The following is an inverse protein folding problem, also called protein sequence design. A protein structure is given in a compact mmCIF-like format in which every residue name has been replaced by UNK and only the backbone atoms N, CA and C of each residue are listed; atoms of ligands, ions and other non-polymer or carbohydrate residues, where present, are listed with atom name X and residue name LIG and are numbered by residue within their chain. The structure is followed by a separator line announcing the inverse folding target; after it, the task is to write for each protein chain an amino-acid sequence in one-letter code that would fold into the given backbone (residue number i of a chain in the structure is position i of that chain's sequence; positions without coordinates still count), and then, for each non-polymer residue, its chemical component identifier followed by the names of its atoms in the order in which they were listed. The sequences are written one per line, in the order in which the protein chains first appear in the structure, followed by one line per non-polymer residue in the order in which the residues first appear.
data_IF_240963483871
#
_entry.id   IF_240963483871
#
_cell.length_a   1.000
_cell.length_b   1.000
_cell.length_c   1.000
_cell.angle_alpha   90.00
_cell.angle_beta   90.00
_cell.angle_gamma   90.00
#
_symmetry.space_group_name_H-M   'P 1'
#
loop_
_entity.id
_entity.type
_entity.pdbx_description
1 polymer ?
#
# COMPACT_ATOMS: atom_id res chain seq x y z
N UNK A 1 -54.35 11.48 -11.12
CA UNK A 1 -53.03 11.29 -10.75
C UNK A 1 -52.60 10.15 -11.18
N UNK A 2 -52.28 9.55 -12.69
CA UNK A 2 -51.99 8.35 -12.61
C UNK A 2 -50.36 8.46 -12.58
N UNK A 3 -49.68 7.80 -11.92
CA UNK A 3 -48.03 7.84 -11.10
C UNK A 3 -47.99 6.26 -12.49
N UNK A 4 -46.89 7.54 -13.44
CA UNK A 4 -46.43 6.59 -14.59
C UNK A 4 -45.39 5.36 -14.03
N UNK A 5 -45.32 4.38 -14.06
CA UNK A 5 -43.98 3.42 -13.20
C UNK A 5 -42.80 3.80 -13.66
N UNK A 6 -41.89 3.91 -13.18
CA UNK A 6 -40.66 4.45 -13.17
C UNK A 6 -39.76 2.81 -13.61
N UNK A 7 -39.46 3.21 -14.73
CA UNK A 7 -38.89 2.39 -15.64
C UNK A 7 -37.77 1.38 -15.56
N UNK A 8 -37.17 2.11 -14.51
CA UNK A 8 -36.09 1.08 -13.66
C UNK A 8 -36.46 0.68 -12.33
N UNK A 9 -36.14 -0.88 -12.22
CA UNK A 9 -37.00 -1.59 -10.99
C UNK A 9 -35.42 -0.72 -10.10
N UNK A 10 -35.80 -0.75 -9.03
CA UNK A 10 -35.04 -0.45 -7.46
C UNK A 10 -34.06 -1.27 -7.22
N UNK A 11 -32.61 -0.55 -7.51
CA UNK A 11 -31.40 -0.83 -7.13
C UNK A 11 -31.20 -1.91 -6.45
N UNK A 12 -30.60 -3.26 -6.91
CA UNK A 12 -30.93 -4.57 -6.05
C UNK A 12 -29.67 -5.44 -6.38
N UNK A 13 -28.79 -4.97 -5.74
CA UNK A 13 -27.51 -6.16 -5.32
C UNK A 13 -27.95 -7.29 -5.33
N UNK A 14 -27.31 -8.41 -5.74
CA UNK A 14 -27.24 -9.57 -5.62
C UNK A 14 -26.37 -9.85 -4.40
N UNK A 15 -25.63 -9.47 -4.09
CA UNK A 15 -24.33 -9.61 -3.28
C UNK A 15 -24.81 -9.44 -1.53
N UNK A 16 -24.31 -9.89 -0.84
CA UNK A 16 -25.03 -9.27 0.91
C UNK A 16 -25.11 -7.75 1.36
N UNK A 17 -25.84 -7.59 1.23
CA UNK A 17 -26.56 -5.98 1.55
C UNK A 17 -27.36 -6.44 3.09
N UNK A 18 -25.81 -5.27 4.11
CA UNK A 18 -26.05 -5.00 5.40
C UNK A 18 -26.21 -3.92 5.72
N UNK A 19 -27.27 -3.97 6.57
CA UNK A 19 -27.61 -2.23 7.03
C UNK A 19 -27.42 -2.49 8.78
N UNK A 20 -27.02 -0.68 9.27
CA UNK A 20 -26.60 -0.87 10.36
C UNK A 20 -27.94 -1.24 11.43
N UNK A 21 -27.42 -2.05 12.37
CA UNK A 21 -28.38 -2.44 13.42
C UNK A 21 -28.73 -4.10 12.74
N UNK A 22 -28.43 -4.64 11.79
CA UNK A 22 -28.73 -6.02 12.12
C UNK A 22 -27.44 -6.76 12.68
N UNK A 23 -27.75 -8.03 12.81
CA UNK A 23 -27.43 -9.33 13.65
C UNK A 23 -25.39 -9.68 12.69
N UNK A 24 -26.28 -9.41 11.54
CA UNK A 24 -24.34 -9.29 10.79
C UNK A 24 -23.43 -8.10 10.74
N UNK A 25 -24.34 -7.15 10.77
CA UNK A 25 -23.60 -5.86 10.58
C UNK A 25 -22.27 -5.98 11.16
N UNK A 26 -22.38 -5.77 12.34
CA UNK A 26 -20.59 -6.13 13.22
C UNK A 26 -19.70 -6.68 12.60
N UNK A 27 -20.18 -8.38 12.04
CA UNK A 27 -19.35 -9.42 11.82
C UNK A 27 -18.42 -8.56 10.40
N UNK A 28 -19.40 -8.27 9.64
CA UNK A 28 -19.26 -7.28 8.05
C UNK A 28 -17.75 -6.34 8.37
N UNK A 29 -18.98 -5.33 9.24
CA UNK A 29 -17.97 -4.06 9.48
C UNK A 29 -16.52 -3.89 10.38
N UNK A 30 -15.86 -5.47 10.76
CA UNK A 30 -14.67 -5.64 11.74
C UNK A 30 -14.15 -6.52 10.46
N UNK A 31 -14.70 -7.19 9.92
CA UNK A 31 -14.11 -8.21 8.64
C UNK A 31 -13.63 -7.33 7.54
N UNK A 32 -14.08 -5.86 7.47
CA UNK A 32 -13.42 -5.36 6.15
C UNK A 32 -12.21 -4.48 6.60
N UNK A 33 -11.56 -4.79 7.68
CA UNK A 33 -10.12 -4.03 8.19
C UNK A 33 -9.59 -5.49 8.08
N UNK A 34 -8.24 -5.39 7.87
CA UNK A 34 -7.06 -6.26 8.31
C UNK A 34 -6.71 -6.29 9.54
N UNK A 35 -6.50 -4.78 9.69
CA UNK A 35 -5.72 -4.46 11.43
C UNK A 35 -6.25 -4.84 12.35
N UNK A 36 -6.13 -5.75 13.55
CA UNK A 36 -7.00 -6.04 14.49
C UNK A 36 -7.32 -4.79 15.50
N UNK A 37 -6.50 -3.36 15.30
CA UNK A 37 -6.96 -2.56 15.75
C UNK A 37 -8.06 -1.55 14.53
N UNK A 38 -9.47 -1.76 14.87
CA UNK A 38 -10.73 -1.88 14.27
C UNK A 38 -11.24 -0.03 14.56
N UNK A 39 -11.71 0.51 13.50
CA UNK A 39 -11.80 1.72 13.90
C UNK A 39 -13.45 2.21 14.17
N UNK A 40 -13.57 2.87 15.06
CA UNK A 40 -14.69 2.92 15.72
C UNK A 40 -15.16 4.50 14.45
N UNK A 41 -16.01 4.02 13.61
CA UNK A 41 -16.82 4.41 12.51
C UNK A 41 -17.30 3.38 11.50
N UNK A 42 -18.92 3.79 11.65
CA UNK A 42 -19.63 2.74 11.02
C UNK A 42 -20.47 3.34 9.98
N UNK A 43 -20.42 2.74 9.02
CA UNK A 43 -21.24 3.05 7.43
C UNK A 43 -22.58 2.56 7.81
N UNK A 44 -23.53 3.32 7.33
CA UNK A 44 -24.93 2.96 7.17
C UNK A 44 -25.40 1.78 6.41
N UNK A 45 -24.47 0.81 5.58
CA UNK A 45 -24.51 -0.22 4.54
C UNK A 45 -23.79 -0.10 4.43
N UNK A 46 -23.68 -1.69 4.18
CA UNK A 46 -22.16 -2.79 3.79
C UNK A 46 -22.72 -3.81 2.44
N UNK A 47 -22.75 -2.98 1.22
CA UNK A 47 -22.48 -3.79 0.20
C UNK A 47 -21.37 -4.76 -0.09
N UNK A 48 -21.63 -6.32 0.34
CA UNK A 48 -20.27 -7.00 -0.42
C UNK A 48 -20.94 -7.50 -1.71
N UNK A 49 -19.98 -6.97 -2.64
CA UNK A 49 -19.98 -7.58 -4.28
C UNK A 49 -19.81 -8.83 -4.44
N UNK A 50 -20.61 -9.72 -5.13
CA UNK A 50 -20.27 -10.92 -5.63
C UNK A 50 -19.49 -10.13 -7.33
N UNK A 51 -19.91 -9.71 -8.18
CA UNK A 51 -19.78 -9.14 -9.21
C UNK A 51 -19.73 -7.97 -9.65
N UNK A 52 -19.37 -7.54 -11.03
CA UNK A 52 -19.36 -5.82 -11.01
C UNK A 52 -20.47 -5.59 -11.27
N UNK A 53 -21.84 -6.27 -11.75
CA UNK A 53 -23.14 -5.99 -11.37
C UNK A 53 -23.32 -5.19 -9.68
N UNK A 54 -23.18 -6.02 -9.41
CA UNK A 54 -23.30 -5.48 -7.91
C UNK A 54 -22.95 -4.35 -7.79
N UNK A 55 -21.70 -3.90 -7.99
CA UNK A 55 -20.91 -2.87 -7.66
C UNK A 55 -22.01 -1.59 -8.21
N UNK A 56 -21.93 -2.30 -9.46
CA UNK A 56 -23.21 -0.80 -10.18
C UNK A 56 -24.34 -0.81 -9.49
N UNK A 57 -24.93 -1.74 -9.26
CA UNK A 57 -26.12 -1.37 -8.42
C UNK A 57 -25.70 -0.97 -6.54
N UNK A 58 -24.75 -1.17 -6.40
CA UNK A 58 -24.27 -1.11 -5.00
C UNK A 58 -24.32 0.98 -4.98
N UNK A 59 -23.88 1.48 -6.49
CA UNK A 59 -23.33 2.82 -6.66
C UNK A 59 -24.37 3.40 -7.02
N UNK A 60 -25.97 2.89 -7.89
CA UNK A 60 -26.60 3.55 -7.94
C UNK A 60 -28.07 2.87 -6.54
N UNK A 61 -27.80 2.67 -5.91
CA UNK A 61 -28.24 2.04 -4.05
C UNK A 61 -27.88 3.51 -3.26
N UNK A 62 -26.48 3.82 -3.37
CA UNK A 62 -26.03 4.96 -2.67
C UNK A 62 -26.53 6.10 -3.28
N UNK A 63 -27.15 6.58 -4.88
CA UNK A 63 -27.16 7.73 -5.01
C UNK A 63 -28.89 7.68 -5.08
N UNK A 64 -29.56 6.93 -4.82
CA UNK A 64 -30.94 6.65 -4.91
C UNK A 64 -31.38 7.30 -3.31
N UNK A 65 -30.46 6.87 -2.05
CA UNK A 65 -30.12 6.85 -0.89
C UNK A 65 -29.81 7.97 0.06
N UNK A 66 -28.71 8.93 -1.04
CA UNK A 66 -28.61 10.27 -1.33
C UNK A 66 -27.14 9.74 -0.08
N UNK A 67 -26.96 8.57 0.02
CA UNK A 67 -25.59 8.36 0.83
C UNK A 67 -24.30 8.12 0.27
N UNK A 68 -22.79 8.56 0.81
CA UNK A 68 -21.52 8.91 -0.11
C UNK A 68 -21.17 7.18 0.22
N UNK A 69 -20.29 7.10 -1.12
CA UNK A 69 -19.56 5.86 -0.80
C UNK A 69 -18.32 5.77 -0.72
N UNK A 70 -17.76 4.90 -0.12
CA UNK A 70 -16.35 4.19 0.44
C UNK A 70 -16.11 2.66 -0.12
N UNK A 71 -15.19 2.49 -0.54
CA UNK A 71 -14.43 1.20 -1.10
C UNK A 71 -13.19 0.34 -0.39
N UNK A 72 -13.18 -1.09 -0.47
CA UNK A 72 -12.64 -1.88 0.06
C UNK A 72 -12.29 -3.05 -0.76
N UNK A 73 -11.23 -3.13 -0.95
CA UNK A 73 -10.80 -4.38 -1.50
C UNK A 73 -9.63 -5.56 -0.58
N UNK A 74 -8.49 -5.12 -0.34
CA UNK A 74 -8.57 -6.17 0.76
C UNK A 74 -7.98 -6.11 1.64
N UNK A 75 -8.75 -4.59 2.27
CA UNK A 75 -8.61 -4.18 3.84
C UNK A 75 -7.55 -3.68 4.42
N UNK A 76 -6.48 -3.74 3.95
CA UNK A 76 -4.85 -3.70 4.37
C UNK A 76 -4.67 -2.23 4.55
N UNK A 77 -5.45 -1.09 4.57
CA UNK A 77 -5.26 0.20 5.14
C UNK A 77 -4.79 0.44 6.35
N UNK A 78 -3.88 0.91 6.87
CA UNK A 78 -3.44 1.02 8.14
C UNK A 78 -4.57 1.23 9.39
N UNK A 79 -5.30 2.02 9.23
CA UNK A 79 -6.45 3.37 9.64
C UNK A 79 -7.47 2.99 9.21
N UNK A 80 -8.24 1.82 8.27
CA UNK A 80 -9.62 1.58 7.82
C UNK A 80 -9.55 2.20 7.00
N UNK A 81 -9.29 2.74 5.94
CA UNK A 81 -9.79 4.06 5.15
C UNK A 81 -11.04 3.60 4.42
N UNK A 82 -11.05 2.59 4.31
CA UNK A 82 -12.62 2.04 3.35
C UNK A 82 -13.76 2.04 4.53
N UNK A 83 -13.30 2.21 6.03
CA UNK A 83 -14.56 1.89 6.79
C UNK A 83 -15.11 3.29 7.12
N UNK A 84 -15.97 3.84 7.22
CA UNK A 84 -16.13 5.44 7.31
C UNK A 84 -17.60 5.51 8.09
N UNK A 85 -17.68 6.87 8.69
CA UNK A 85 -18.72 6.85 9.24
C UNK A 85 -20.20 7.43 8.13
N UNK A 86 -21.05 6.68 8.43
CA UNK A 86 -22.44 6.73 7.63
C UNK A 86 -22.00 6.77 5.98
N UNK A 87 -23.13 6.72 5.14
CA UNK A 87 -23.14 6.31 3.97
C UNK A 87 -22.74 4.62 3.77
N UNK A 88 -22.31 4.43 2.22
CA UNK A 88 -22.49 2.60 2.15
C UNK A 88 -20.89 2.25 1.62
N UNK A 89 -20.43 1.57 2.23
CA UNK A 89 -19.51 0.93 1.89
C UNK A 89 -19.69 -0.62 1.09
N UNK A 90 -18.65 -0.62 -0.06
CA UNK A 90 -18.50 -0.87 -1.36
C UNK A 90 -17.06 -2.24 -0.40
N UNK A 91 -17.78 -3.33 -0.52
CA UNK A 91 -16.56 -4.13 -0.10
C UNK A 91 -16.46 -5.29 -1.47
N UNK A 92 -15.22 -5.56 -1.61
CA UNK A 92 -15.05 -5.87 -3.03
C UNK A 92 -13.71 -7.51 -3.09
N UNK A 93 -14.27 -7.75 -1.51
CA UNK A 93 -13.36 -8.86 -0.85
C UNK A 93 -13.75 -10.38 -1.76
N UNK A 94 -15.02 -10.33 -2.71
CA UNK A 94 -15.06 -11.59 -3.61
C UNK A 94 -14.66 -11.09 -4.79
N UNK A 95 -14.25 -10.19 -5.00
CA UNK A 95 -13.63 -9.73 -6.30
C UNK A 95 -12.44 -10.43 -6.54
N UNK A 96 -11.79 -11.73 -7.12
CA UNK A 96 -10.54 -11.74 -6.58
C UNK A 96 -10.01 -12.56 -8.21
N UNK A 97 -10.68 -12.52 -9.61
CA UNK A 97 -10.81 -13.40 -10.26
C UNK A 97 -9.11 -12.96 -11.09
N UNK A 98 -8.74 -13.77 -11.66
CA UNK A 98 -7.22 -13.73 -12.21
C UNK A 98 -7.42 -14.61 -13.43
N UNK A 99 -7.38 -13.65 -14.42
CA UNK A 99 -6.91 -14.04 -16.17
C UNK A 99 -5.54 -13.60 -16.45
N UNK A 100 -4.39 -14.38 -17.06
CA UNK A 100 -3.42 -14.23 -17.97
C UNK A 100 -3.43 -14.09 -19.44
N UNK A 101 -2.60 -13.33 -20.02
CA UNK A 101 -2.78 -13.60 -21.13
C UNK A 101 -1.19 -13.58 -21.84
N UNK A 102 -0.90 -14.91 -21.53
CA UNK A 102 0.85 -15.02 -21.62
C UNK A 102 1.59 -14.28 -23.19
N UNK A 103 0.31 -14.20 -24.51
CA UNK A 103 0.80 -13.89 -25.33
C UNK A 103 1.15 -12.25 -25.92
N UNK A 104 -0.24 -11.48 -25.07
CA UNK A 104 0.11 -10.11 -25.03
C UNK A 104 1.00 -9.42 -23.20
N UNK A 105 1.85 -10.61 -22.79
CA UNK A 105 2.25 -10.13 -21.50
C UNK A 105 1.54 -9.06 -20.75
N UNK A 106 0.12 -9.82 -20.23
CA UNK A 106 -0.48 -8.83 -19.36
C UNK A 106 -1.60 -10.10 -18.80
N UNK A 107 -2.21 -9.39 -17.66
CA UNK A 107 -2.99 -9.84 -16.41
C UNK A 107 -4.25 -9.11 -16.45
N UNK A 108 -5.32 -9.64 -16.50
CA UNK A 108 -6.65 -9.13 -16.37
C UNK A 108 -6.72 -9.93 -14.40
N UNK A 109 -7.20 -8.56 -13.68
CA UNK A 109 -6.91 -8.83 -12.26
C UNK A 109 -8.09 -8.57 -11.21
N UNK A 110 -8.81 -8.62 -10.64
CA UNK A 110 -9.86 -7.93 -9.80
C UNK A 110 -9.57 -7.90 -8.81
N UNK A 111 -9.95 -6.69 -7.97
CA UNK A 111 -9.04 -6.08 -6.64
C UNK A 111 -8.90 -6.19 -5.51
N UNK A 112 -9.29 -7.69 -4.98
CA UNK A 112 -8.98 -8.57 -3.78
C UNK A 112 -8.02 -9.46 -4.01
N UNK A 113 -7.72 -9.51 -5.74
CA UNK A 113 -6.53 -10.57 -5.65
C UNK A 113 -5.32 -10.63 -5.41
N UNK A 114 -4.67 -11.07 -4.19
CA UNK A 114 -3.33 -11.16 -3.55
C UNK A 114 -2.23 -11.80 -4.51
N UNK A 115 -0.90 -11.04 -3.89
CA UNK A 115 0.19 -11.23 -4.45
C UNK A 115 0.46 -12.61 -4.76
N UNK A 116 0.17 -13.19 -3.68
CA UNK A 116 0.46 -14.76 -4.12
C UNK A 116 -0.26 -15.47 -4.98
N UNK A 117 -1.16 -15.68 -5.38
CA UNK A 117 -2.10 -15.71 -6.13
C UNK A 117 -1.51 -15.25 -7.28
N UNK A 118 -1.64 -14.00 -7.49
CA UNK A 118 -1.33 -13.21 -8.99
C UNK A 118 0.22 -13.52 -9.28
N UNK A 119 1.43 -14.04 -8.17
CA UNK A 119 2.08 -14.67 -8.60
C UNK A 119 2.01 -16.32 -9.03
N UNK A 120 1.68 -16.87 -8.55
CA UNK A 120 0.95 -18.30 -8.71
C UNK A 120 0.65 -18.60 -9.90
N UNK A 121 -0.50 -17.47 -10.72
CA UNK A 121 -0.87 -17.65 -11.54
C UNK A 121 -0.30 -17.29 -13.15
N UNK A 122 0.89 -16.48 -12.84
CA UNK A 122 2.05 -15.48 -13.58
C UNK A 122 3.52 -16.76 -13.86
N UNK A 123 3.97 -17.55 -13.05
CA UNK A 123 4.54 -18.26 -12.93
C UNK A 123 4.53 -19.05 -13.96
N UNK A 124 3.43 -19.96 -14.48
CA UNK A 124 3.69 -21.19 -15.52
C UNK A 124 3.75 -20.78 -16.74
N UNK A 125 4.06 -19.40 -16.99
CA UNK A 125 3.98 -18.53 -18.43
C UNK A 125 5.28 -17.80 -18.10
N UNK A 126 6.34 -18.17 -17.02
CA UNK A 126 7.68 -17.29 -16.75
C UNK A 126 7.45 -15.43 -16.80
N UNK A 127 6.46 -15.22 -15.95
CA UNK A 127 5.61 -14.09 -15.99
C UNK A 127 5.88 -13.77 -14.41
N UNK A 128 6.08 -12.53 -13.78
CA UNK A 128 6.16 -11.47 -13.03
C UNK A 128 5.23 -10.19 -12.87
N UNK A 129 4.71 -9.74 -11.56
CA UNK A 129 4.70 -8.79 -11.68
C UNK A 129 5.04 -7.90 -10.22
N UNK A 130 5.22 -7.08 -9.85
CA UNK A 130 5.73 -6.35 -8.51
C UNK A 130 4.24 -5.96 -7.80
N UNK A 131 4.26 -7.67 -7.15
CA UNK A 131 3.34 -7.27 -6.06
C UNK A 131 3.29 -6.57 -4.65
N UNK A 132 2.64 -6.31 -3.51
CA UNK A 132 3.34 -6.06 -2.43
C UNK A 132 4.05 -6.95 -1.90
N UNK A 133 4.97 -6.50 -0.81
CA UNK A 133 5.78 -7.52 0.31
C UNK A 133 4.91 -8.84 1.07
N UNK A 134 3.66 -7.98 1.83
CA UNK A 134 2.60 -8.81 2.55
C UNK A 134 1.58 -9.99 1.64
N UNK A 135 2.04 -11.17 1.93
CA UNK A 135 0.83 -12.06 1.31
C UNK A 135 -0.40 -12.02 1.38
N UNK A 136 -0.73 -11.12 2.27
CA UNK A 136 -2.59 -10.74 2.31
C UNK A 136 -3.26 -9.42 1.73
N UNK A 137 -2.26 -8.89 1.31
CA UNK A 137 -2.90 -7.23 0.70
C UNK A 137 -3.78 -7.40 -0.94
N UNK A 138 -4.12 -7.27 -0.87
CA UNK A 138 -5.07 -7.14 -1.95
C UNK A 138 -4.30 -6.09 -2.89
N UNK A 139 -4.99 -6.61 -4.63
CA UNK A 139 -3.97 -5.24 -5.41
C UNK A 139 -4.34 -4.38 -5.91
N UNK A 140 -5.91 -4.25 -5.64
CA UNK A 140 -6.79 -2.85 -5.33
C UNK A 140 -6.30 -1.02 -5.10
N UNK A 141 -6.57 -1.60 -3.87
CA UNK A 141 -5.46 -0.17 -2.79
C UNK A 141 -4.19 0.11 -3.26
N UNK A 142 -3.56 -1.31 -3.26
CA UNK A 142 -1.85 -1.04 -3.94
C UNK A 142 -1.89 -0.80 -4.67
N UNK A 143 -2.36 -0.82 -5.99
CA UNK A 143 -1.93 -0.15 -7.68
C UNK A 143 -2.48 0.90 -7.32
N UNK A 144 -4.02 1.39 -7.06
CA UNK A 144 -4.09 2.57 -6.80
C UNK A 144 -3.28 3.70 -6.12
N UNK A 145 -2.25 2.97 -5.13
CA UNK A 145 -1.91 3.88 -4.11
C UNK A 145 -0.20 4.10 -4.44
N UNK A 146 0.06 3.47 -5.65
CA UNK A 146 1.37 3.84 -6.08
C UNK A 146 2.05 2.18 -6.57
N UNK A 147 1.88 1.44 -5.42
CA UNK A 147 2.16 0.13 -5.14
C UNK A 147 3.75 -0.14 -4.91
N UNK A 148 4.51 0.37 -4.25
CA UNK A 148 6.16 -0.60 -4.17
C UNK A 148 5.99 -1.61 -4.02
N UNK A 149 6.18 -3.19 -4.31
CA UNK A 149 6.41 -4.18 -4.10
C UNK A 149 7.62 -4.75 -4.36
N UNK A 150 7.67 -5.90 -4.40
CA UNK A 150 8.52 -6.74 -4.93
C UNK A 150 9.48 -6.67 -6.30
N UNK A 151 10.46 -6.15 -6.48
CA UNK A 151 11.35 -5.82 -7.68
C UNK A 151 10.99 -4.35 -8.11
N UNK A 152 9.93 -3.48 -7.27
CA UNK A 152 9.44 -2.32 -7.81
C UNK A 152 10.71 -1.38 -8.02
N UNK A 153 11.76 -1.38 -7.29
CA UNK A 153 12.98 -0.73 -7.70
C UNK A 153 13.51 -0.54 -9.04
N UNK A 154 13.24 -2.18 -10.05
CA UNK A 154 13.91 -1.97 -11.31
C UNK A 154 12.52 -1.92 -12.08
N UNK A 155 11.22 -2.41 -11.65
CA UNK A 155 10.21 -2.19 -12.52
C UNK A 155 9.22 -0.99 -12.21
N UNK A 156 9.75 -0.28 -11.74
CA UNK A 156 8.82 0.98 -11.08
C UNK A 156 7.31 0.45 -10.12
N UNK A 157 7.03 1.40 -9.55
CA UNK A 157 5.87 1.20 -8.89
C UNK A 157 5.05 0.64 -9.73
N UNK A 158 3.90 -0.55 -9.12
CA UNK A 158 2.89 -1.56 -9.88
C UNK A 158 2.13 -0.17 -10.34
N UNK A 159 1.50 0.86 -10.03
CA UNK A 159 0.62 1.65 -10.85
C UNK A 159 0.89 1.92 -12.56
N UNK A 160 2.17 1.86 -12.72
CA UNK A 160 2.71 2.69 -13.85
C UNK A 160 2.60 0.82 -15.24
N UNK A 161 2.16 0.35 -14.61
CA UNK A 161 1.69 -1.46 -15.31
C UNK A 161 0.63 -1.31 -15.06
N UNK A 162 -0.47 -0.05 -15.18
CA UNK A 162 -1.60 -0.25 -15.49
C UNK A 162 -1.95 -0.03 -16.75
N UNK A 163 -2.40 -0.69 -17.59
CA UNK A 163 -2.37 -0.71 -19.37
C UNK A 163 -4.21 0.03 -19.19
N UNK A 164 -5.15 -0.95 -18.55
CA UNK A 164 -6.57 -0.32 -18.52
C UNK A 164 -7.24 -0.28 -17.31
N UNK A 165 -8.39 0.05 -17.19
CA UNK A 165 -9.46 -0.49 -15.93
C UNK A 165 -10.93 -0.69 -16.66
N UNK A 166 -11.57 -1.59 -15.66
CA UNK A 166 -12.87 -1.64 -15.58
C UNK A 166 -13.62 -0.33 -14.66
N UNK A 167 -14.34 0.43 -14.63
CA UNK A 167 -14.69 1.55 -13.40
C UNK A 167 -16.05 1.40 -13.69
N UNK A 168 -16.42 1.65 -12.14
CA UNK A 168 -17.91 2.08 -12.00
C UNK A 168 -18.32 3.32 -11.76
N UNK A 169 -18.67 4.14 -12.28
CA UNK A 169 -18.76 5.77 -12.01
C UNK A 169 -19.80 6.42 -11.57
N UNK A 170 -19.69 7.53 -10.90
CA UNK A 170 -20.66 8.45 -10.57
C UNK A 170 -22.02 8.04 -10.31
N UNK A 171 -22.41 8.11 -11.60
CA UNK A 171 -24.14 7.72 -12.41
C UNK A 171 -24.22 6.31 -12.28
N UNK A 172 -23.14 5.36 -11.95
CA UNK A 172 -23.20 3.80 -11.62
C UNK A 172 -23.22 3.05 -13.31
N UNK A 173 -22.31 3.91 -14.29
CA UNK A 173 -22.02 3.45 -15.47
C UNK A 173 -20.70 2.60 -15.47
N UNK A 174 -20.68 1.17 -15.85
CA UNK A 174 -19.24 1.01 -16.02
C UNK A 174 -18.44 1.58 -17.28
N UNK A 175 -18.00 1.32 -16.86
CA UNK A 175 -16.54 1.53 -18.65
C UNK A 175 -15.52 0.97 -18.26
N UNK A 176 -14.71 0.71 -19.34
CA UNK A 176 -13.59 0.17 -19.79
C UNK A 176 -12.63 2.04 -20.22
N UNK A 177 -11.43 1.95 -19.48
CA UNK A 177 -10.27 3.09 -19.38
C UNK A 177 -9.58 2.66 -19.97
N UNK A 178 -9.03 2.76 -21.30
CA UNK A 178 -7.82 3.29 -21.39
C UNK A 178 -6.36 3.91 -21.86
N UNK A 179 -5.68 4.53 -22.73
CA UNK A 179 -4.96 5.71 -22.82
C UNK A 179 -6.02 6.30 -23.92
N UNK A 180 -6.63 5.32 -24.72
CA UNK A 180 -7.60 6.35 -26.01
C UNK A 180 -8.62 6.41 -25.82
N UNK A 181 -9.58 5.67 -24.54
CA UNK A 181 -10.72 5.67 -24.02
C UNK A 181 -10.40 6.20 -22.56
N UNK A 182 -11.43 7.46 -22.26
CA UNK A 182 -11.38 7.58 -20.93
C UNK A 182 -9.87 8.07 -20.23
N UNK A 183 -8.85 8.82 -20.92
CA UNK A 183 -7.19 8.45 -20.73
C UNK A 183 -7.08 8.88 -19.18
N UNK A 184 -8.24 9.98 -18.92
CA UNK A 184 -8.11 10.90 -17.55
C UNK A 184 -8.59 9.87 -16.18
N UNK A 185 -9.45 8.82 -16.89
CA UNK A 185 -9.52 7.82 -15.58
C UNK A 185 -8.34 6.99 -15.19
N UNK A 186 -7.68 6.49 -16.26
CA UNK A 186 -6.90 5.72 -16.58
C UNK A 186 -5.73 6.61 -15.62
N UNK A 187 -5.75 8.10 -15.79
CA UNK A 187 -3.83 8.51 -15.53
C UNK A 187 -4.55 8.89 -14.05
N UNK A 188 -5.76 8.81 -13.36
CA UNK A 188 -5.95 8.92 -11.99
C UNK A 188 -6.19 7.66 -10.99
N UNK A 189 -6.10 6.82 -12.39
CA UNK A 189 -6.44 5.31 -11.70
C UNK A 189 -4.83 5.06 -11.48
N UNK A 190 -3.44 5.68 -12.31
CA UNK A 190 -1.91 5.28 -11.97
C UNK A 190 -1.39 6.48 -10.64
N UNK A 191 -2.05 6.06 -9.20
CA UNK A 191 -1.29 6.47 -8.43
C UNK A 191 -1.97 7.50 -7.60
N UNK A 192 -3.24 7.84 -7.65
CA UNK A 192 -3.96 8.71 -6.86
C UNK A 192 -4.50 7.99 -5.50
N UNK A 193 -4.28 7.04 -4.74
CA UNK A 193 -5.21 6.00 -3.89
C UNK A 193 -5.86 6.63 -3.66
N UNK A 194 -6.27 6.46 -2.28
CA UNK A 194 -8.00 7.13 -1.98
C UNK A 194 -8.45 8.14 -2.40
N UNK A 195 -7.63 9.03 -3.40
CA UNK A 195 -8.31 10.24 -4.49
C UNK A 195 -9.16 9.77 -5.43
N UNK A 196 -8.98 8.47 -5.46
CA UNK A 196 -10.02 7.89 -6.96
C UNK A 196 -11.01 8.13 -6.87
N UNK A 197 -11.80 8.43 -7.79
CA UNK A 197 -13.58 9.13 -7.83
C UNK A 197 -14.60 8.03 -9.19
N UNK A 198 -13.84 6.74 -8.36
CA UNK A 198 -14.52 5.78 -8.95
C UNK A 198 -14.65 4.17 -8.60
N UNK A 199 -14.84 3.16 -8.75
CA UNK A 199 -14.93 1.95 -7.86
C UNK A 199 -14.60 0.70 -8.99
N UNK A 200 -13.30 0.99 -9.12
CA UNK A 200 -12.30 -0.20 -10.31
C UNK A 200 -12.31 -1.78 -9.73
N UNK A 201 -13.22 -2.18 -11.03
CA UNK A 201 -13.85 -3.63 -10.68
C UNK A 201 -12.97 -4.60 -10.94
N UNK A 202 -11.92 -4.23 -12.08
CA UNK A 202 -10.88 -5.07 -12.93
C UNK A 202 -9.72 -3.95 -13.21
N UNK A 203 -8.82 -4.78 -13.00
CA UNK A 203 -7.34 -3.54 -13.74
C UNK A 203 -6.77 -4.81 -15.08
N UNK A 204 -6.42 -3.92 -15.72
CA UNK A 204 -5.37 -4.44 -16.79
C UNK A 204 -4.05 -4.18 -16.38
N UNK A 205 -3.11 -5.02 -16.12
CA UNK A 205 -1.59 -5.00 -16.18
C UNK A 205 -0.86 -5.66 -17.04
N UNK A 206 -0.01 -4.90 -17.15
CA UNK A 206 1.05 -5.36 -18.26
C UNK A 206 2.20 -6.00 -16.97
N UNK A 207 3.07 -7.27 -17.44
CA UNK A 207 3.63 -8.10 -17.25
C UNK A 207 4.89 -8.18 -17.15
N UNK A 208 5.95 -9.04 -16.72
CA UNK A 208 7.41 -8.85 -16.75
C UNK A 208 7.86 -9.89 -16.81
N UNK A 209 9.09 -10.23 -17.05
CA UNK A 209 10.09 -11.31 -17.39
C UNK A 209 10.00 -11.65 -16.02
N UNK A 210 9.75 -13.11 -15.44
CA UNK A 210 10.13 -13.75 -14.57
C UNK A 210 11.08 -13.09 -13.67
N UNK A 211 12.48 -13.27 -12.98
CA UNK A 211 13.78 -13.00 -12.40
C UNK A 211 14.09 -14.59 -13.06
N UNK A 212 15.05 -14.76 -13.14
CA UNK A 212 15.59 -16.04 -13.20
C UNK A 212 16.29 -16.64 -12.45
N UNK A 213 16.99 -16.22 -11.20
CA UNK A 213 16.49 -16.52 -9.70
C UNK A 213 16.45 -15.35 -8.90
N UNK A 214 15.99 -15.50 -7.81
CA UNK A 214 15.88 -14.81 -6.73
C UNK A 214 17.20 -15.22 -5.49
N UNK A 215 17.90 -14.06 -5.04
CA UNK A 215 19.17 -14.21 -3.68
C UNK A 215 18.71 -13.20 -3.05
N UNK A 216 19.36 -13.83 -1.83
CA UNK A 216 18.93 -12.57 -0.84
C UNK A 216 20.44 -12.61 0.05
N UNK A 217 20.71 -11.05 0.34
CA UNK A 217 21.43 -10.80 1.46
C UNK A 217 21.36 -10.35 2.40
N UNK A 218 21.48 -10.78 3.92
CA UNK A 218 21.20 -10.27 5.40
C UNK A 218 21.84 -10.22 6.42
N UNK A 219 22.58 -8.74 6.35
CA UNK A 219 23.28 -8.77 7.81
C UNK A 219 23.10 -7.69 8.84
N UNK A 220 23.12 -8.61 9.92
CA UNK A 220 22.38 -7.97 11.29
C UNK A 220 23.00 -7.48 12.07
N UNK A 221 23.64 -6.26 13.18
CA UNK A 221 24.34 -6.00 13.69
C UNK A 221 23.88 -5.08 14.72
N UNK A 222 24.45 -4.81 15.75
CA UNK A 222 24.10 -4.01 16.99
C UNK A 222 23.62 -2.90 16.54
N UNK A 223 23.07 -2.61 17.76
CA UNK A 223 22.06 -1.26 17.44
C UNK A 223 22.96 -0.12 17.27
N UNK A 224 23.92 -0.25 18.61
CA UNK A 224 24.79 0.96 18.47
C UNK A 224 25.45 1.21 17.25
N UNK A 225 25.29 0.40 16.24
CA UNK A 225 26.29 1.04 14.91
C UNK A 225 25.16 1.56 13.71
N UNK A 226 23.69 1.66 14.44
CA UNK A 226 22.81 1.62 13.02
C UNK A 226 23.42 3.40 12.39
N UNK A 227 23.92 4.16 13.12
CA UNK A 227 23.83 5.21 12.34
C UNK A 227 24.99 5.05 11.15
N UNK A 228 25.99 4.51 11.59
CA UNK A 228 27.36 4.25 10.55
C UNK A 228 26.35 3.22 9.67
N UNK A 229 25.93 2.11 9.89
CA UNK A 229 24.98 1.04 8.80
C UNK A 229 24.09 1.62 8.20
N UNK A 230 23.75 2.69 8.54
CA UNK A 230 22.29 3.59 7.66
C UNK A 230 22.96 4.72 6.86
N UNK A 231 24.18 4.82 7.19
CA UNK A 231 24.38 6.27 6.78
C UNK A 231 25.05 5.15 5.22
N UNK A 232 26.05 4.32 6.01
CA UNK A 232 27.30 2.93 4.83
C UNK A 232 25.56 2.66 3.46
N UNK A 233 24.54 2.30 4.04
CA UNK A 233 23.43 2.10 3.10
C UNK A 233 23.24 2.89 2.29
N UNK A 234 22.83 4.12 2.52
CA UNK A 234 22.70 5.02 1.40
C UNK A 234 23.70 5.76 0.73
N UNK A 235 24.84 5.26 0.79
CA UNK A 235 25.89 5.42 -0.20
C UNK A 235 26.13 4.32 -1.09
N UNK A 236 25.65 3.48 -0.58
CA UNK A 236 26.16 1.62 -1.21
C UNK A 236 24.50 1.62 -2.33
N UNK A 237 23.53 2.31 -2.50
CA UNK A 237 22.62 2.20 -3.10
C UNK A 237 22.99 2.37 -4.50
N UNK A 238 23.84 3.38 -4.69
CA UNK A 238 24.17 4.25 -6.03
C UNK A 238 25.39 2.78 -6.70
N UNK A 239 25.73 1.79 -5.75
CA UNK A 239 26.07 1.07 -6.61
C UNK A 239 26.04 -0.46 -6.67
N UNK A 240 24.72 -0.48 -6.08
CA UNK A 240 23.67 -1.81 -6.49
C UNK A 240 22.79 -1.40 -7.91
N UNK A 241 22.66 -2.38 -8.39
CA UNK A 241 22.06 -2.50 -9.74
C UNK A 241 20.45 -2.39 -9.54
N UNK A 242 19.27 -1.93 -9.94
CA UNK A 242 18.00 -1.32 -9.80
C UNK A 242 17.46 -3.29 -9.64
N UNK A 243 18.07 -3.85 -9.82
CA UNK A 243 17.37 -5.35 -9.79
C UNK A 243 17.35 -5.39 -8.16
N UNK A 244 18.29 -5.11 -7.61
CA UNK A 244 18.62 -5.04 -6.33
C UNK A 244 17.36 -4.55 -5.47
N UNK A 245 16.56 -4.66 -4.60
CA UNK A 245 15.42 -4.52 -3.76
C UNK A 245 16.30 -4.50 -2.57
N UNK A 246 16.67 -3.10 -1.90
CA UNK A 246 17.85 -2.56 -0.95
C UNK A 246 17.11 -1.65 0.40
N UNK A 247 17.00 -2.63 1.54
CA UNK A 247 16.25 -1.86 2.43
C UNK A 247 16.94 -1.78 4.29
N UNK A 248 17.32 -1.15 5.06
CA UNK A 248 17.90 -1.00 6.58
C UNK A 248 16.44 -1.26 7.35
N UNK A 249 17.04 -2.15 8.46
CA UNK A 249 15.69 -2.17 9.79
C UNK A 249 16.22 -2.30 10.81
N UNK A 250 16.02 -0.76 11.31
CA UNK A 250 16.64 -0.92 12.74
C UNK A 250 14.89 -1.35 14.17
N UNK A 251 15.06 -2.18 15.06
CA UNK A 251 14.65 -2.69 15.98
C UNK A 251 14.89 -4.08 16.45
N UNK A 252 13.67 -4.87 17.02
CA UNK A 252 13.69 -6.38 17.48
C UNK A 252 14.01 -6.76 16.09
N UNK A 253 14.58 -8.13 15.81
CA UNK A 253 15.23 -8.61 15.31
C UNK A 253 14.85 -10.24 15.48
N UNK A 254 13.66 -10.78 14.72
CA UNK A 254 13.69 -12.65 15.54
C UNK A 254 14.78 -13.13 15.59
N UNK A 255 14.77 -14.13 16.55
CA UNK A 255 15.93 -14.65 16.66
C UNK A 255 16.86 -14.30 17.21
N UNK A 256 17.22 -12.89 17.28
CA UNK A 256 18.94 -12.20 17.57
C UNK A 256 18.10 -12.03 19.63
N UNK A 257 17.45 -11.83 19.69
CA UNK A 257 16.93 -11.44 21.01
C UNK A 257 17.40 -10.26 21.97
N UNK A 258 17.60 -9.51 20.78
CA UNK A 258 18.16 -8.56 21.18
C UNK A 258 18.09 -7.14 19.69
N UNK A 259 17.87 -5.71 20.09
CA UNK A 259 17.70 -4.99 19.34
C UNK A 259 18.69 -4.68 18.42
N UNK A 260 18.42 -4.56 17.20
CA UNK A 260 19.82 -4.52 15.77
C UNK A 260 19.04 -3.96 14.57
N UNK A 261 20.20 -3.28 13.96
CA UNK A 261 20.12 -2.79 12.79
C UNK A 261 20.42 -3.58 11.69
N UNK A 262 19.38 -4.25 10.61
CA UNK A 262 19.54 -5.69 9.69
C UNK A 262 19.48 -4.84 8.08
N UNK A 263 20.09 -5.24 7.41
CA UNK A 263 20.74 -4.63 5.90
C UNK A 263 19.83 -5.80 5.22
N UNK A 264 18.90 -5.86 4.41
CA UNK A 264 18.54 -6.65 3.58
C UNK A 264 18.29 -6.26 2.47
N UNK A 265 18.97 -7.22 1.52
CA UNK A 265 19.55 -6.83 -0.34
C UNK A 265 18.66 -8.24 -1.15
N UNK A 266 17.98 -8.22 -1.53
CA UNK A 266 17.16 -9.21 -2.65
C UNK A 266 17.25 -9.06 -3.81
N UNK A 267 18.44 -9.77 -4.31
CA UNK A 267 18.84 -9.68 -6.23
C UNK A 267 17.89 -10.81 -6.60
N UNK A 268 16.75 -9.74 -7.45
CA UNK A 268 16.02 -10.33 -8.76
C UNK A 268 16.43 -10.55 -9.72
N UNK A 269 17.48 -11.61 -10.25
CA UNK A 269 18.97 -11.98 -11.16
C UNK A 269 17.80 -12.14 -12.22
N UNK A 270 18.74 -11.92 -13.41
CA UNK A 270 18.72 -11.57 -15.10
C UNK A 270 19.67 -12.31 -15.78
N UNK A 271 19.81 -12.48 -16.75
CA UNK A 271 20.81 -12.52 -17.54
C UNK A 271 21.33 -11.93 -18.10
N UNK A 272 21.01 -10.30 -17.71
CA UNK A 272 22.15 -9.31 -18.05
C UNK A 272 23.62 -9.05 -17.25
N UNK A 273 24.44 -8.64 -17.77
CA UNK A 273 25.33 -8.52 -17.25
C UNK A 273 25.60 -7.61 -16.03
N UNK A 274 25.90 -8.13 -14.95
CA UNK A 274 26.05 -7.70 -13.13
C UNK A 274 24.60 -7.51 -12.54
N UNK A 275 24.04 -8.25 -13.21
CA UNK A 275 22.77 -9.01 -12.62
C UNK A 275 21.92 -9.75 -12.37
N UNK A 276 23.43 -10.50 -11.98
CA UNK A 276 23.33 -11.79 -11.20
C UNK A 276 23.33 -11.99 -9.58
N UNK A 277 23.49 -13.00 -9.05
CA UNK A 277 24.09 -13.27 -7.70
C UNK A 277 25.39 -11.62 -6.89
N UNK A 278 26.08 -11.70 -8.09
CA UNK A 278 27.65 -10.75 -7.82
C UNK A 278 26.75 -9.66 -7.51
N UNK A 279 25.80 -8.70 -8.24
CA UNK A 279 25.24 -7.80 -7.77
C UNK A 279 24.93 -7.63 -6.18
N UNK A 280 25.26 -8.50 -5.38
CA UNK A 280 24.89 -8.72 -3.99
C UNK A 280 26.54 -8.53 -3.29
N UNK A 281 27.97 -8.87 -4.32
CA UNK A 281 29.03 -8.24 -3.18
C UNK A 281 29.11 -7.54 -2.71
N UNK A 282 28.92 -6.20 -2.90
CA UNK A 282 29.07 -5.03 -2.72
C UNK A 282 28.83 -5.26 -0.87
N UNK A 283 27.82 -6.05 -0.50
CA UNK A 283 27.41 -5.60 0.97
C UNK A 283 28.27 -6.47 1.62
N UNK A 284 29.44 -7.08 1.16
CA UNK A 284 30.58 -7.71 1.91
C UNK A 284 31.35 -6.39 2.33
N UNK A 285 32.07 -5.75 1.59
CA UNK A 285 32.41 -4.72 2.03
C UNK A 285 32.51 -3.69 2.40
N UNK A 286 31.10 -3.66 3.61
CA UNK A 286 30.94 -2.84 4.85
C UNK A 286 31.84 -3.13 5.69
N UNK A 287 32.42 -1.77 6.22
CA UNK A 287 33.35 -1.50 6.84
C UNK A 287 33.22 -2.02 8.11
N UNK A 288 31.97 -2.34 8.87
CA UNK A 288 31.62 -3.25 10.12
C UNK A 288 31.06 -4.64 10.00
N UNK A 289 31.91 -5.02 8.82
CA UNK A 289 31.22 -6.64 8.64
C UNK A 289 31.64 -7.81 9.50
N UNK A 290 32.83 -7.22 10.18
CA UNK A 290 33.29 -8.54 11.04
C UNK A 290 32.37 -8.33 12.33
N UNK A 291 31.63 -7.06 12.78
CA UNK A 291 30.84 -6.93 13.60
C UNK A 291 29.84 -7.25 13.44
N UNK A 292 29.54 -8.29 12.51
CA UNK A 292 28.01 -8.70 12.01
C UNK A 292 27.18 -9.96 13.17
N UNK A 293 26.49 -9.69 13.75
CA UNK A 293 25.68 -10.62 14.71
C UNK A 293 25.34 -11.70 13.90
N UNK A 294 24.54 -11.45 13.05
CA UNK A 294 24.17 -12.55 11.68
C UNK A 294 24.60 -12.28 10.60
N UNK A 295 24.77 -13.05 9.98
CA UNK A 295 25.03 -12.91 8.13
C UNK A 295 24.34 -14.09 7.43
N UNK A 296 23.96 -14.29 6.48
CA UNK A 296 23.38 -14.49 4.72
C UNK A 296 23.50 -13.65 3.82
N UNK A 297 24.51 -14.77 3.17
CA UNK A 297 25.12 -14.15 1.95
C UNK A 297 24.61 -14.25 0.68
N UNK A 298 24.15 -13.91 -0.52
CA UNK A 298 23.51 -14.21 -1.88
C UNK A 298 22.70 -15.90 -1.48
N UNK A 299 22.30 -16.18 -0.64
CA UNK A 299 20.98 -17.68 -0.27
C UNK A 299 20.26 -17.59 -1.35
N UNK A 300 20.10 -19.06 -2.10
CA UNK A 300 18.72 -18.78 -2.51
C UNK A 300 17.66 -18.75 -2.29
N UNK A 301 16.54 -17.87 -2.71
CA UNK A 301 15.51 -17.67 -2.56
C UNK A 301 14.26 -17.97 -3.49
N UNK A 302 13.00 -17.77 -2.99
CA UNK A 302 11.57 -17.95 -4.10
C UNK A 302 10.74 -16.74 -3.34
N UNK A 303 9.61 -16.18 -4.65
CA UNK A 303 8.89 -15.10 -3.85
C UNK A 303 7.92 -15.49 -2.68
N UNK A 304 8.07 -16.91 -2.80
CA UNK A 304 6.93 -17.75 -1.39
C UNK A 304 7.49 -17.82 -0.75
N UNK A 305 8.96 -18.08 -0.29
CA UNK A 305 9.73 -17.43 0.87
C UNK A 305 9.40 -16.52 0.99
N UNK A 306 9.72 -15.32 0.41
CA UNK A 306 9.95 -13.98 0.94
C UNK A 306 8.40 -13.34 1.21
N UNK A 307 7.27 -14.07 0.99
CA UNK A 307 6.09 -13.39 1.59
C UNK A 307 6.06 -14.33 2.82
N UNK A 308 6.73 -15.27 3.21
CA UNK A 308 6.32 -16.09 4.55
C UNK A 308 7.27 -15.38 5.42
N UNK A 309 8.73 -14.98 4.50
CA UNK A 309 9.17 -13.89 5.77
C UNK A 309 8.39 -12.73 6.14
N UNK A 310 7.69 -12.03 5.03
CA UNK A 310 7.23 -10.78 5.39
C UNK A 310 6.01 -10.92 6.58
N UNK A 311 5.71 -12.41 6.20
CA UNK A 311 4.44 -12.35 7.35
C UNK A 311 4.68 -12.53 8.71
N UNK A 312 6.07 -13.27 8.68
CA UNK A 312 6.59 -13.36 10.18
C UNK A 312 6.99 -11.95 10.49
N UNK A 313 7.19 -10.95 9.61
CA UNK A 313 7.40 -9.82 10.24
C UNK A 313 6.20 -9.01 10.69
N UNK A 314 5.21 -9.24 9.82
CA UNK A 314 3.95 -8.73 9.97
C UNK A 314 2.94 -9.48 10.01
N UNK A 315 2.60 -10.18 11.24
CA UNK A 315 1.83 -11.18 11.55
C UNK A 315 0.53 -10.95 11.57
N UNK A 316 -0.39 -10.80 11.43
CA UNK A 316 -1.92 -10.89 11.94
C UNK A 316 -2.49 -10.97 12.77
N UNK A 317 -3.52 -10.46 13.40
CA UNK A 317 -3.84 -9.62 14.92
C UNK A 317 -3.33 -9.40 15.58
N UNK A 318 -2.14 -8.32 15.74
CA UNK A 318 -1.63 -7.76 15.94
C UNK A 318 -2.06 -6.02 15.82
N UNK A 319 -2.30 -5.26 16.40
CA UNK A 319 -2.91 -4.01 16.56
C UNK A 319 -1.38 -3.09 15.98
N UNK A 320 -1.78 -2.64 14.50
CA UNK A 320 -0.61 -1.58 14.24
C UNK A 320 -0.45 -0.30 13.95
N UNK A 321 0.15 0.53 14.00
CA UNK A 321 0.74 1.85 13.61
C UNK A 321 1.35 1.87 12.75
N UNK A 322 1.46 2.40 11.72
CA UNK A 322 2.55 2.94 10.36
C UNK A 322 2.08 3.83 9.60
N UNK A 323 3.08 5.08 9.55
CA UNK A 323 3.22 6.25 9.07
C UNK A 323 4.56 6.24 8.35
N UNK A 324 5.14 6.84 7.36
CA UNK A 324 6.00 7.23 7.01
C UNK A 324 6.26 8.33 6.01
N UNK A 325 7.50 8.77 5.00
CA UNK A 325 8.07 9.74 4.49
C UNK A 325 9.11 9.50 3.37
N UNK A 326 8.67 9.93 1.99
CA UNK A 326 9.70 9.78 1.26
C UNK A 326 10.21 11.32 1.47
N UNK A 327 11.81 10.90 1.31
CA UNK A 327 12.66 11.77 2.09
C UNK A 327 14.09 11.75 1.05
N UNK A 328 14.55 12.95 0.83
CA UNK A 328 15.65 13.20 0.23
C UNK A 328 16.71 14.02 1.27
N UNK A 329 18.14 14.35 1.13
CA UNK A 329 18.83 14.77 2.05
C UNK A 329 20.42 14.25 1.69
N UNK A 330 21.52 14.83 2.61
CA UNK A 330 22.76 13.80 2.68
C UNK A 330 22.36 12.99 3.77
N UNK A 331 23.03 11.89 3.51
CA UNK A 331 22.38 10.88 4.90
C UNK A 331 22.40 11.05 6.21
N UNK A 332 23.44 11.66 6.72
CA UNK A 332 23.95 12.05 7.50
C UNK A 332 22.60 13.55 8.58
N UNK A 333 22.02 14.52 7.81
CA UNK A 333 21.19 15.13 7.95
C UNK A 333 19.92 14.06 8.23
N UNK A 334 19.67 13.14 7.29
CA UNK A 334 18.32 12.14 7.62
C UNK A 334 18.75 11.64 8.57
N UNK A 335 19.66 10.84 9.19
CA UNK A 335 19.96 10.27 10.28
C UNK A 335 19.31 11.09 11.31
N UNK A 336 20.40 11.86 11.77
CA UNK A 336 20.18 13.81 12.47
C UNK A 336 18.61 13.28 12.92
N UNK A 337 17.79 13.73 11.40
CA UNK A 337 16.25 14.31 11.87
C UNK A 337 15.48 12.95 12.43
N UNK A 338 15.94 11.46 12.20
CA UNK A 338 15.57 10.69 12.31
C UNK A 338 15.50 10.02 13.65
N UNK A 339 16.59 10.92 14.36
CA UNK A 339 17.06 9.97 15.70
C UNK A 339 15.89 10.15 16.72
N UNK A 340 14.88 11.01 16.91
CA UNK A 340 13.80 10.64 17.66
C UNK A 340 12.75 9.24 17.82
N UNK A 341 13.06 9.42 16.66
CA UNK A 341 11.94 7.81 16.26
C UNK A 341 13.41 6.60 16.64
N UNK A 342 14.22 6.51 15.72
CA UNK A 342 15.36 5.76 16.23
C UNK A 342 15.83 5.21 17.57
N UNK A 343 15.91 6.09 18.57
CA UNK A 343 16.12 6.02 19.95
C UNK A 343 15.04 5.71 20.63
N UNK A 344 14.26 6.11 20.37
CA UNK A 344 13.05 5.44 20.94
C UNK A 344 12.19 4.23 20.47
N UNK A 345 12.15 3.54 19.82
CA UNK A 345 12.12 2.60 18.83
C UNK A 345 11.40 1.24 20.62
N UNK A 346 9.62 1.33 20.46
CA UNK A 346 9.21 0.49 21.38
C UNK A 346 9.59 -1.08 21.39
N UNK A 347 9.36 -1.55 22.22
CA UNK A 347 10.03 -3.21 22.55
C UNK A 347 8.72 -3.91 21.83
N UNK A 348 9.44 -5.03 21.13
CA UNK A 348 8.24 -6.64 20.16
C UNK A 348 8.32 -5.96 19.35
N UNK A 349 7.06 -6.29 18.52
CA UNK A 349 6.96 -6.49 16.83
C UNK A 349 7.52 -4.45 16.45
N UNK A 350 7.95 -3.65 17.04
CA UNK A 350 7.90 -2.43 16.60
C UNK A 350 9.10 -1.83 15.64
N UNK A 351 9.45 -1.46 14.84
CA UNK A 351 10.64 -1.00 14.38
C UNK A 351 10.87 -0.06 12.88
N UNK A 352 11.98 0.30 12.55
CA UNK A 352 12.33 1.40 11.59
C UNK A 352 12.43 1.04 10.57
N UNK A 353 11.73 1.30 9.11
CA UNK A 353 12.12 0.63 8.03
C UNK A 353 12.52 1.96 7.67
N UNK A 354 13.83 1.30 7.10
CA UNK A 354 14.58 2.49 6.06
C UNK A 354 14.75 1.81 4.26
N UNK A 355 13.49 2.20 3.49
CA UNK A 355 13.72 1.47 2.18
C UNK A 355 14.41 2.78 1.35
N UNK A 356 15.47 2.19 0.93
CA UNK A 356 16.46 2.65 -0.53
C UNK A 356 15.49 2.32 -1.93
N UNK A 357 15.13 3.33 -2.40
CA UNK A 357 14.42 3.15 -3.72
C UNK A 357 15.52 3.64 -4.68
N UNK A 358 15.53 4.82 -4.57
CA UNK A 358 16.14 5.89 -5.98
C UNK A 358 15.05 6.84 -6.42
N UNK A 359 14.98 7.34 -7.46
CA UNK A 359 14.52 8.43 -8.09
C UNK A 359 13.91 7.31 -9.56
N UNK A 360 12.70 7.61 -9.78
CA UNK A 360 12.31 7.14 -11.39
C UNK A 360 12.61 8.64 -12.07
N UNK A 361 12.06 7.85 -13.15
CA UNK A 361 11.94 9.47 -14.12
C UNK A 361 10.37 10.20 -14.16
N UNK A 362 10.04 11.23 -14.29
CA UNK A 362 8.86 11.64 -14.06
C UNK A 362 7.85 11.01 -15.23
N UNK A 363 6.73 10.51 -15.44
CA UNK A 363 5.86 9.75 -16.01
C UNK A 363 4.29 10.71 -16.05
N UNK A 364 4.37 11.65 -17.09
CA UNK A 364 3.58 12.64 -17.40
C UNK A 364 1.95 11.66 -17.67
N UNK A 365 2.07 10.51 -18.00
CA UNK A 365 0.87 9.50 -18.17
C UNK A 365 0.47 8.94 -16.55
N UNK A 366 0.63 9.61 -15.42
CA UNK A 366 0.67 8.92 -13.97
C UNK A 366 0.04 9.79 -13.29
N UNK A 367 -0.78 9.70 -12.17
CA UNK A 367 -1.01 10.71 -11.12
C UNK A 367 0.11 10.45 -10.25
N UNK A 368 0.74 9.52 -10.42
CA UNK A 368 1.93 8.79 -9.40
C UNK A 368 3.18 10.03 -9.37
N UNK A 369 3.35 10.92 -8.02
CA UNK A 369 4.24 11.83 -8.23
C UNK A 369 5.54 11.71 -6.90
N UNK A 370 4.50 11.34 -6.21
CA UNK A 370 5.88 11.21 -4.67
C UNK A 370 6.85 10.28 -4.81
N UNK A 371 8.34 10.76 -4.89
CA UNK A 371 9.01 9.69 -4.92
C UNK A 371 10.52 10.22 -4.05
N UNK A 372 11.30 9.70 -3.57
CA UNK A 372 12.72 10.32 -3.09
C UNK A 372 13.53 9.26 -3.19
N UNK A 373 14.96 9.47 -2.95
CA UNK A 373 15.63 7.99 -2.62
C UNK A 373 15.52 7.04 -1.41
N UNK A 374 15.36 8.07 -0.36
CA UNK A 374 14.71 7.22 1.13
C UNK A 374 13.40 6.81 1.34
N UNK A 375 12.84 5.79 1.90
CA UNK A 375 11.37 6.07 2.33
C UNK A 375 11.78 5.02 3.82
N UNK A 376 11.23 6.16 4.68
CA UNK A 376 11.70 6.30 6.53
C UNK A 376 10.13 5.84 7.14
N UNK A 377 9.78 4.66 7.89
CA UNK A 377 8.44 4.40 8.14
C UNK A 377 8.97 3.96 9.49
N UNK A 378 8.56 4.33 10.66
CA UNK A 378 8.01 3.93 11.72
C UNK A 378 6.93 2.69 11.91
N UNK A 379 6.89 1.55 12.42
CA UNK A 379 5.89 0.71 12.31
C UNK A 379 5.85 0.21 14.07
N UNK A 380 4.98 0.28 14.51
CA UNK A 380 4.57 0.01 16.15
C UNK A 380 3.48 -1.04 15.70
N UNK A 381 3.86 -2.39 16.36
CA UNK A 381 2.68 -3.74 17.03
C UNK A 381 2.91 -3.55 18.04
N UNK A 382 1.60 -3.91 18.21
CA UNK A 382 1.18 -4.37 19.68
C UNK A 382 0.23 -5.28 19.87
N UNK A 383 -0.04 -5.60 21.08
CA UNK A 383 -1.12 -6.42 21.66
C UNK A 383 -2.61 -6.08 22.24
N UNK A 384 -1.92 -5.09 23.70
CA UNK A 384 -3.25 -4.29 24.51
C UNK A 384 -3.40 -3.35 23.94
N UNK A 385 -4.82 -2.94 23.50
CA UNK A 385 -5.46 -1.75 23.66
C UNK A 385 -5.22 -0.49 24.61
N UNK A 386 -4.96 -0.72 25.72
CA UNK A 386 -4.01 0.12 26.41
C UNK A 386 -2.82 1.11 25.99
N UNK A 387 -1.96 0.27 25.33
CA UNK A 387 -0.83 1.17 24.49
C UNK A 387 -1.27 1.25 23.37
N UNK A 388 -2.32 1.73 22.52
CA UNK A 388 -2.97 2.74 21.04
C UNK A 388 -2.58 4.10 21.67
N UNK A 389 -2.36 4.79 22.16
CA UNK A 389 -2.37 6.09 22.33
C UNK A 389 -0.45 6.22 21.90
N UNK A 390 0.07 5.18 22.94
CA UNK A 390 1.62 5.50 22.98
C UNK A 390 2.04 5.15 22.12
N UNK A 391 1.93 3.94 21.34
CA UNK A 391 2.22 3.39 19.64
C UNK A 391 2.52 4.56 18.97
N UNK A 392 0.82 4.89 19.18
CA UNK A 392 0.23 6.13 17.72
C UNK A 392 0.90 7.46 17.48
N UNK A 393 1.51 7.91 19.18
CA UNK A 393 1.77 9.09 19.38
C UNK A 393 3.78 8.77 18.91
N UNK A 394 3.94 7.53 19.34
CA UNK A 394 5.42 7.41 18.73
C UNK A 394 5.79 7.39 17.23
N UNK A 395 4.62 6.63 16.43
CA UNK A 395 4.74 6.70 14.84
C UNK A 395 4.40 8.26 14.54
N UNK A 396 3.56 8.73 14.82
CA UNK A 396 3.23 10.29 14.19
C UNK A 396 4.05 11.26 14.63
N UNK A 397 4.34 11.11 16.19
CA UNK A 397 5.33 12.16 16.70
C UNK A 397 6.66 12.06 16.43
N UNK A 398 7.12 11.24 15.70
CA UNK A 398 8.45 10.84 15.29
C UNK A 398 9.00 11.43 14.16
N UNK A 399 7.98 11.58 13.04
CA UNK A 399 8.13 11.92 11.73
C UNK A 399 8.39 13.29 11.96
N UNK A 400 7.88 14.33 12.41
CA UNK A 400 7.68 15.70 12.85
C UNK A 400 9.26 16.21 12.26
N UNK A 401 10.02 15.94 12.67
CA UNK A 401 11.84 15.95 12.96
C UNK A 401 12.24 16.02 11.58
N UNK A 402 11.51 14.70 10.62
CA UNK A 402 12.08 14.58 9.47
C UNK A 402 11.50 15.26 8.04
N UNK A 403 10.24 16.01 8.73
CA UNK A 403 9.39 17.32 7.68
C UNK A 403 10.22 18.04 6.74
N UNK A 404 11.32 18.62 7.03
CA UNK A 404 11.70 19.23 5.99
C UNK A 404 12.48 18.94 4.90
N UNK A 405 12.71 17.24 4.88
CA UNK A 405 13.72 16.95 4.06
C UNK A 405 12.16 15.95 3.20
N UNK A 406 10.83 15.92 3.88
CA UNK A 406 10.03 15.40 3.15
C UNK A 406 9.96 15.65 1.32
N UNK A 407 9.80 15.20 0.45
CA UNK A 407 8.99 14.96 -0.81
C UNK A 407 7.73 14.06 -1.11
N UNK A 408 7.09 14.05 0.45
CA UNK A 408 5.57 13.43 -0.23
C UNK A 408 5.49 12.25 1.08
N UNK A 409 4.38 11.72 0.74
CA UNK A 409 4.03 10.20 1.34
C UNK A 409 3.60 8.75 0.86
N UNK A 410 3.69 7.92 1.13
CA UNK A 410 2.43 6.89 0.52
C UNK A 410 1.17 6.57 1.01
N UNK A 411 0.44 6.83 -0.14
CA UNK A 411 -1.03 6.58 0.45
C UNK A 411 -1.47 5.53 0.87
N UNK A 412 -0.80 4.69 0.64
CA UNK A 412 -1.27 2.55 1.15
C UNK A 412 -0.77 2.69 2.42
N UNK A 413 0.32 3.90 2.88
CA UNK A 413 0.72 3.78 4.38
C UNK A 413 0.42 4.31 5.75
N UNK A 414 0.19 5.35 4.99
CA UNK A 414 -0.26 6.53 5.78
C UNK A 414 -1.46 6.93 6.07
N UNK A 415 -1.61 7.72 7.68
CA UNK A 415 -2.72 8.52 8.00
C UNK A 415 -2.57 9.80 7.08
N UNK A 416 -3.61 9.76 6.33
CA UNK A 416 -3.74 10.78 5.40
C UNK A 416 -4.92 12.02 5.72
N UNK A 417 -5.13 11.91 7.23
CA UNK A 417 -5.79 12.81 7.89
C UNK A 417 -5.17 14.02 8.56
N UNK A 418 -3.95 13.59 9.10
CA UNK A 418 -3.11 13.97 9.93
C UNK A 418 -1.44 14.29 9.81
N UNK A 419 -1.62 14.79 7.96
CA UNK A 419 -0.51 14.72 7.54
C UNK A 419 -0.82 16.27 6.76
N UNK A 420 0.35 17.16 6.87
CA UNK A 420 0.78 18.67 5.98
C UNK A 420 1.42 18.03 4.45
N UNK A 421 2.45 16.65 4.59
CA UNK A 421 2.69 16.28 3.47
C UNK A 421 1.73 16.17 2.28
N UNK A 422 1.99 16.05 1.22
CA UNK A 422 1.55 15.59 -0.25
C UNK A 422 2.00 14.25 -0.45
N UNK A 423 0.67 13.57 -1.08
CA UNK A 423 1.31 12.12 -1.89
C UNK A 423 1.14 12.66 -3.33
N UNK A 424 0.91 14.09 -3.69
CA UNK A 424 1.09 14.15 -5.18
C UNK A 424 1.40 15.42 -5.42
N UNK A 425 2.00 15.68 -6.60
CA UNK A 425 2.20 17.31 -6.61
C UNK A 425 1.44 17.92 -6.93
N UNK A 426 1.58 19.50 -6.66
CA UNK A 426 0.66 20.18 -6.40
C UNK A 426 0.08 20.42 -8.11
N UNK A 427 0.58 20.33 -8.96
CA UNK A 427 0.18 19.84 -10.47
C UNK A 427 -0.82 18.63 -10.53
N UNK A 428 -0.28 17.51 -10.33
CA UNK A 428 -1.11 16.79 -9.99
C UNK A 428 -2.38 16.60 -9.68
N UNK A 429 -2.62 17.06 -8.20
CA UNK A 429 -3.31 17.29 -7.55
C UNK A 429 -4.51 18.23 -8.03
N UNK A 430 -3.82 19.17 -8.77
CA UNK A 430 -4.82 20.59 -9.18
C UNK A 430 -5.72 19.17 -10.75
N UNK A 431 -5.11 18.33 -11.46
CA UNK A 431 -5.49 17.67 -12.16
C UNK A 431 -6.51 17.12 -12.11
N UNK A 432 -6.18 16.36 -10.86
CA UNK A 432 -7.01 15.10 -10.28
C UNK A 432 -8.87 15.92 -9.63
N UNK A 433 -8.31 16.83 -9.33
CA UNK A 433 -9.61 17.31 -8.57
C UNK A 433 -10.31 18.35 -9.71
N UNK A 434 -9.84 18.49 -10.87
CA UNK A 434 -11.02 18.78 -12.21
C UNK A 434 -11.12 17.60 -13.13
N UNK A 435 -10.82 16.18 -12.86
CA UNK A 435 -10.87 15.00 -13.34
C UNK A 435 -12.30 14.60 -12.59
N UNK A 436 -11.84 15.11 -11.40
CA UNK A 436 -13.49 14.51 -10.14
C UNK A 436 -13.92 15.66 -10.32
N UNK A 437 -14.16 16.78 -10.45
CA UNK A 437 -15.33 17.82 -11.08
C UNK A 437 -16.21 17.27 -11.96
N UNK A 438 -15.56 16.19 -12.96
CA UNK A 438 -16.21 16.21 -14.31
C UNK A 438 -16.83 14.47 -14.04
N UNK A 439 -16.22 13.78 -13.45
CA UNK A 439 -16.85 12.16 -13.35
C UNK A 439 -17.60 12.22 -11.65
N UNK A 440 -17.58 12.78 -10.85
CA UNK A 440 -18.09 12.74 -9.37
C UNK A 440 -18.55 14.42 -9.01
N UNK A 441 -19.27 14.79 -9.89
CA UNK A 441 -19.28 16.52 -9.79
C UNK A 441 -20.48 16.56 -8.33
N UNK A 442 -21.22 15.68 -7.71
CA UNK A 442 -21.64 15.43 -6.75
C UNK A 442 -21.52 14.96 -5.49
N UNK A 443 -20.09 14.57 -5.77
CA UNK A 443 -19.37 13.66 -4.38
C UNK A 443 -19.53 12.84 -3.88
N UNK A 444 -20.07 11.93 -4.57
CA UNK A 444 -20.50 10.76 -4.03
C UNK A 444 -19.65 9.70 -3.27
N UNK A 445 -18.13 9.60 -4.33
CA UNK A 445 -17.07 8.99 -3.27
C UNK A 445 -16.32 9.65 -2.84
N UNK A 446 -16.30 9.35 -0.98
CA UNK A 446 -15.07 9.31 -0.68
C UNK A 446 -13.69 9.55 -0.68
N UNK A 447 -13.07 10.48 -0.06
CA UNK A 447 -11.90 10.95 -0.93
C UNK A 447 -10.78 10.60 0.72
N UNK A 448 -10.03 11.31 0.47
CA UNK A 448 -8.74 11.11 1.47
C UNK A 448 -9.79 11.85 3.13
N UNK A 449 -8.74 10.41 4.18
CA UNK A 449 -9.73 10.80 4.97
C UNK A 449 -9.44 12.57 5.93
N UNK A 450 -10.28 13.44 5.92
CA UNK A 450 -10.11 14.57 6.67
C UNK A 450 -9.74 14.22 8.61
N UNK A 451 -8.77 15.31 9.11
CA UNK A 451 -8.57 15.39 10.64
C UNK A 451 -9.81 14.91 11.35
N UNK A 452 -11.55 15.82 11.08
CA UNK A 452 -12.63 15.14 12.03
C UNK A 452 -12.47 13.60 12.06
N UNK A 453 -12.63 12.99 10.54
CA UNK A 453 -12.60 11.61 10.03
C UNK A 453 -11.86 10.66 11.36
N UNK A 454 -10.58 11.44 11.02
CA UNK A 454 -9.33 10.75 12.06
C UNK A 454 -9.47 11.11 13.87
N UNK A 455 -10.07 11.73 14.21
CA UNK A 455 -10.06 12.50 15.48
C UNK A 455 -11.26 11.16 16.05
N UNK A 456 -12.41 10.75 15.12
CA UNK A 456 -13.48 10.16 15.34
C UNK A 456 -13.03 8.57 15.69
N UNK A 457 -12.01 8.10 14.86
CA UNK A 457 -11.55 7.26 14.27
C UNK A 457 -10.81 5.98 16.27
N UNK A 458 -10.39 6.94 16.83
CA UNK A 458 -10.12 6.54 17.62
C UNK A 458 -10.71 7.07 18.94
N UNK A 459 -11.79 6.90 19.22
CA UNK A 459 -12.39 7.83 20.40
C UNK A 459 -12.07 6.78 22.02
N UNK A 460 -10.78 7.34 22.52
CA UNK A 460 -9.98 7.01 23.46
C UNK A 460 -11.75 6.59 24.34
N UNK A 461 -11.48 5.33 25.14
CA UNK A 461 -12.04 5.14 26.49
C UNK A 461 -11.81 6.00 27.19
N UNK A 462 -12.02 7.39 27.56
CA UNK A 462 -11.54 8.12 28.59
C UNK A 462 -11.69 9.31 28.75
N UNK A 463 -12.49 9.55 27.84
CA UNK A 463 -12.95 11.21 27.98
C UNK A 463 -14.16 11.47 28.51
N UNK A 464 -14.30 10.82 30.42
CA UNK A 464 -15.40 11.48 30.95
C UNK A 464 -15.00 12.59 31.93
#
# INVERSE_FOLDING_TARGET
MSRTPDPHPAPSPRGVVVRRGEASYEKARLGAVWNARKPDRFPDVIVVAEDERDVVEAVRLARAEKLRVSVRSGGHSWVGNGVRDGGLLVDLSRLQEITVDPHGRSASVQPSAKGPEIQRALAPHGLFFPTGHAPTVGIGGFVLGGGYGWNSRHLGPACLSIRAIDVVLADGTLVHATDETHPGLLWAARGSGPGFFGVVTRFHLDVHERPTEIRRTVHSYPIDLRDEVLAWSYDLLERLPTTVEFSAKAGFTPGLGTPSVSLTATAFCTPAPGQGPESLDPLEDAPFRDRALRAVVAEPTTIGELYDIADRLNPEGLRWAVDGVWADGPAQELIGAARPVLDTIPDGNSFVLWMLWGHYPPRPEACWSAQAKAYLSPNAGWHDPAEDLAHENWVHGSLSAVQHLSKGLQFSDNNLADRFDRGLSAENAERLEKLRGIHDPDGLFRTYMTPAESTTAYAVAGRA
#
